data_IF_406078399867
#
_entry.id   IF_406078399867
#
_cell.length_a   1.000
_cell.length_b   1.000
_cell.length_c   1.000
_cell.angle_alpha   90.00
_cell.angle_beta   90.00
_cell.angle_gamma   90.00
#
_symmetry.space_group_name_H-M   'P 1'
#
loop_
_entity.id
_entity.type
_entity.pdbx_description
1 polymer ?
#
# COMPACT_ATOMS: atom_id res chain seq x y z
N UNK A 1 16.58 -13.08 -9.77
CA UNK A 1 17.12 -11.95 -10.83
C UNK A 1 17.19 -10.97 -10.36
N UNK A 2 18.78 -11.04 -10.26
CA UNK A 2 20.30 -9.49 -9.58
C UNK A 2 19.29 -8.81 -10.97
N UNK A 3 19.37 -7.44 -10.83
CA UNK A 3 19.53 -6.50 -12.00
C UNK A 3 20.61 -5.64 -11.66
N UNK A 4 22.24 -5.50 -12.37
CA UNK A 4 22.75 -4.88 -12.37
C UNK A 4 22.64 -3.57 -12.88
N UNK A 5 22.85 -1.96 -12.62
CA UNK A 5 23.38 -1.00 -13.39
C UNK A 5 22.28 -0.29 -13.85
N UNK A 6 21.19 0.27 -13.71
CA UNK A 6 20.65 1.79 -13.80
C UNK A 6 20.49 2.22 -12.38
N UNK A 7 21.86 3.59 -12.70
CA UNK A 7 21.77 4.68 -11.18
C UNK A 7 20.34 5.21 -10.36
N UNK A 8 19.69 4.24 -10.81
CA UNK A 8 17.99 5.02 -10.26
C UNK A 8 17.50 3.92 -9.04
N UNK A 9 17.50 4.99 -7.97
CA UNK A 9 16.81 4.05 -6.76
C UNK A 9 15.96 3.90 -6.51
N UNK A 10 15.77 2.64 -5.91
CA UNK A 10 14.53 1.43 -5.78
C UNK A 10 13.77 2.64 -4.67
N UNK A 11 12.48 3.49 -5.13
CA UNK A 11 11.38 3.98 -4.15
C UNK A 11 10.63 2.82 -4.16
N UNK A 12 9.68 2.34 -2.49
CA UNK A 12 8.96 1.85 -2.44
C UNK A 12 7.71 2.47 -2.82
N UNK A 13 6.42 2.31 -2.31
CA UNK A 13 5.04 3.12 -2.30
C UNK A 13 5.06 4.16 -1.59
N UNK A 14 6.35 4.17 -0.40
CA UNK A 14 5.96 5.70 0.09
C UNK A 14 6.96 6.25 -0.36
N UNK A 15 7.84 6.32 -1.60
CA UNK A 15 9.11 6.82 -1.68
C UNK A 15 9.99 7.14 -1.16
N UNK A 16 10.40 5.80 -0.31
CA UNK A 16 11.19 6.13 0.45
C UNK A 16 12.81 4.31 -0.57
N UNK A 17 13.89 5.13 -0.18
CA UNK A 17 14.77 4.02 -0.53
C UNK A 17 16.25 4.30 0.45
N UNK A 18 16.69 2.91 0.29
CA UNK A 18 17.85 2.76 1.07
C UNK A 18 19.04 3.51 0.15
N UNK A 19 19.49 4.60 0.37
CA UNK A 19 21.21 4.82 0.20
C UNK A 19 22.06 3.46 0.29
N UNK A 20 22.95 3.43 -0.84
CA UNK A 20 23.85 1.79 -0.97
C UNK A 20 24.23 1.79 0.64
N UNK A 21 24.56 0.70 0.67
CA UNK A 21 26.04 -0.31 1.15
C UNK A 21 26.30 -0.43 2.93
N UNK A 22 25.44 0.11 3.22
CA UNK A 22 25.70 0.02 4.87
C UNK A 22 24.63 -0.13 5.62
N UNK A 23 23.62 -0.75 5.03
CA UNK A 23 22.66 -1.47 5.80
C UNK A 23 22.54 -2.85 5.26
N UNK A 24 22.10 -4.46 6.35
CA UNK A 24 22.37 -5.26 6.21
C UNK A 24 21.20 -5.32 5.51
N UNK A 25 21.12 -6.88 4.56
CA UNK A 25 19.80 -7.40 3.71
C UNK A 25 18.38 -7.79 4.67
N UNK A 26 19.16 -8.24 5.78
CA UNK A 26 18.18 -8.59 7.32
C UNK A 26 17.62 -7.52 7.56
N UNK A 27 17.72 -5.96 7.77
CA UNK A 27 17.49 -5.01 8.16
C UNK A 27 16.44 -4.21 7.18
N UNK A 28 16.80 -4.63 6.02
CA UNK A 28 16.61 -3.94 4.79
C UNK A 28 15.24 -4.78 4.39
N UNK A 29 14.84 -6.05 4.18
CA UNK A 29 14.06 -6.94 4.29
C UNK A 29 13.27 -6.70 5.60
N UNK A 30 13.44 -6.27 6.71
CA UNK A 30 12.29 -6.53 7.83
C UNK A 30 12.04 -4.86 7.58
N UNK A 31 12.75 -3.83 6.88
CA UNK A 31 11.69 -2.68 7.02
C UNK A 31 10.68 -2.50 5.78
N UNK A 32 11.22 -3.28 5.08
CA UNK A 32 10.12 -3.54 3.50
C UNK A 32 9.00 -4.45 3.95
N UNK A 33 9.01 -5.64 4.53
CA UNK A 33 7.83 -6.04 5.50
C UNK A 33 7.04 -5.72 6.23
N UNK A 34 7.84 -4.60 7.07
CA UNK A 34 7.10 -3.99 7.94
C UNK A 34 6.25 -2.47 7.34
N UNK A 35 6.86 -2.03 6.37
CA UNK A 35 6.35 -0.89 5.43
C UNK A 35 4.93 -1.59 4.88
N UNK A 36 4.99 -3.12 4.14
CA UNK A 36 4.00 -3.37 3.16
C UNK A 36 2.76 -3.87 4.63
N UNK A 37 3.31 -4.32 6.15
CA UNK A 37 2.09 -4.63 6.50
C UNK A 37 1.23 -3.31 7.37
N UNK A 38 2.14 -1.86 7.22
CA UNK A 38 1.59 -0.83 7.64
C UNK A 38 0.77 -0.07 6.22
N UNK A 39 0.92 -0.28 4.81
CA UNK A 39 0.62 0.06 3.98
C UNK A 39 -1.28 -0.93 3.70
N UNK A 40 -1.12 -2.25 3.96
CA UNK A 40 -2.20 -3.48 3.83
C UNK A 40 -2.91 -2.56 5.45
N UNK A 41 -3.00 -2.36 6.03
CA UNK A 41 -3.41 -1.86 7.24
C UNK A 41 -4.10 -0.35 6.79
N UNK A 42 -3.44 0.48 6.08
CA UNK A 42 -4.00 1.90 5.93
C UNK A 42 -4.89 1.82 4.54
N UNK A 43 -4.45 0.94 3.76
CA UNK A 43 -5.60 0.70 2.58
C UNK A 43 -7.04 0.16 2.87
N UNK A 44 -6.64 -1.31 3.99
CA UNK A 44 -8.42 -1.42 4.70
C UNK A 44 -8.66 -0.42 5.23
N UNK A 45 -8.04 0.75 6.33
CA UNK A 45 -9.10 1.60 7.07
C UNK A 45 -9.49 3.10 5.84
N UNK A 46 -8.77 2.85 4.75
CA UNK A 46 -9.36 3.83 4.07
C UNK A 46 -10.44 3.39 3.14
N UNK A 47 -10.28 2.17 2.72
CA UNK A 47 -12.16 0.87 2.13
C UNK A 47 -12.90 1.45 2.97
N UNK A 48 -12.86 1.00 4.68
CA UNK A 48 -13.80 0.97 5.32
C UNK A 48 -14.35 2.64 5.81
N UNK A 49 -13.87 3.40 5.49
CA UNK A 49 -14.39 4.85 6.16
C UNK A 49 -14.64 5.52 4.32
N UNK A 50 -14.25 4.45 3.22
CA UNK A 50 -14.94 4.94 2.11
C UNK A 50 -16.42 3.83 2.00
N UNK A 51 -16.19 2.70 2.53
CA UNK A 51 -17.70 2.21 2.23
C UNK A 51 -18.77 2.66 3.46
N UNK A 52 -18.27 3.43 4.32
CA UNK A 52 -19.15 3.96 5.19
C UNK A 52 -19.77 5.36 4.80
N UNK A 53 -18.51 5.99 3.84
CA UNK A 53 -19.17 7.29 3.62
C UNK A 53 -20.04 6.94 1.99
N UNK A 54 -19.76 6.00 1.19
CA UNK A 54 -21.11 5.40 0.53
C UNK A 54 -22.87 4.99 1.56
N UNK A 55 -22.34 3.53 2.40
CA UNK A 55 -23.39 3.94 2.84
C UNK A 55 -24.12 5.24 3.45
N UNK A 56 -23.51 6.14 3.84
CA UNK A 56 -24.18 6.92 4.38
C UNK A 56 -24.82 7.91 2.70
N UNK A 57 -24.92 7.82 1.70
CA UNK A 57 -25.24 8.39 0.15
C UNK A 57 -26.25 7.10 0.31
N UNK A 58 -26.84 5.97 0.76
CA UNK A 58 -27.47 4.89 0.10
C UNK A 58 -27.00 4.42 -0.99
N UNK A 59 -25.62 4.44 -1.19
CA UNK A 59 -24.66 3.71 -2.00
C UNK A 59 -23.95 2.64 -1.22
N UNK A 60 -23.40 1.53 -2.11
CA UNK A 60 -22.43 0.05 -1.35
C UNK A 60 -20.98 0.50 -2.61
N UNK A 61 -19.85 -0.30 -2.49
CA UNK A 61 -19.21 -1.14 -3.55
C UNK A 61 -19.31 -2.19 -3.39
N UNK A 62 -19.64 -2.66 -4.76
CA UNK A 62 -19.37 -4.35 -5.44
C UNK A 62 -18.53 -4.46 -6.23
N UNK A 63 -17.44 -5.60 -5.75
CA UNK A 63 -16.31 -6.30 -7.21
C UNK A 63 -15.82 -4.20 -7.58
N UNK A 64 -15.61 -3.38 -7.19
CA UNK A 64 -14.85 -2.63 -7.17
C UNK A 64 -15.94 -1.86 -8.06
N UNK A 65 -17.09 -1.68 -8.43
CA UNK A 65 -17.92 -1.12 -8.43
C UNK A 65 -19.53 -0.43 -7.79
N UNK A 66 -18.92 0.86 -7.49
CA UNK A 66 -19.93 1.75 -6.78
C UNK A 66 -21.40 1.64 -7.38
N UNK A 67 -22.50 1.07 -6.66
CA UNK A 67 -24.29 0.91 -7.05
C UNK A 67 -24.84 1.13 -5.94
N UNK A 68 -25.90 1.72 -6.24
CA UNK A 68 -27.19 2.07 -5.21
C UNK A 68 -27.33 1.04 -4.53
N UNK A 69 -27.62 1.62 -2.99
CA UNK A 69 -28.17 0.06 -2.40
C UNK A 69 -29.11 -0.44 -2.22
N UNK A 70 -29.48 -1.29 -2.67
CA UNK A 70 -30.63 -1.95 -2.80
C UNK A 70 -30.94 -2.78 -1.09
N UNK A 71 -32.08 -1.86 -0.75
CA UNK A 71 -32.39 -1.86 0.65
C UNK A 71 -33.12 -3.24 1.41
#
# INVERSE_FOLDING_TARGET
>A
MVNESTGTMAFNELGISFVADDVSKKKSDNVYKTMDTIIEKHKKLAQQEFDEFLSSQGLESAMGVVIKKTT
#
